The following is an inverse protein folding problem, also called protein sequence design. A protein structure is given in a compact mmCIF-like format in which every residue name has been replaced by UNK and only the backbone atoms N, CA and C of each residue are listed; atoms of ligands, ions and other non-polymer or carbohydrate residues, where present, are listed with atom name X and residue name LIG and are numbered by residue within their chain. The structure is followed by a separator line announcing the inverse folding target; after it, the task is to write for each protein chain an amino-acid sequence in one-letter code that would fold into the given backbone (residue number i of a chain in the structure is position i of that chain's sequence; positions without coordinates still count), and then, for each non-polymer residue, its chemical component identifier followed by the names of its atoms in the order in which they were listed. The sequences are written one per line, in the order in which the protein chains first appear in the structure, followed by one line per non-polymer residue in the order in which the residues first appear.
data_IF_073809845471
#
_entry.id   IF_073809845471
#
_cell.length_a   1.000
_cell.length_b   1.000
_cell.length_c   1.000
_cell.angle_alpha   90.00
_cell.angle_beta   90.00
_cell.angle_gamma   90.00
#
_symmetry.space_group_name_H-M   'P 1'
#
loop_
_entity.id
_entity.type
_entity.pdbx_description
1 polymer ?
#
# COMPACT_ATOMS: atom_id res chain seq x y z
N UNK A 1 -8.46 -6.53 -2.97
CA UNK A 1 -7.61 -6.76 -4.34
C UNK A 1 -6.71 -7.13 -4.31
N UNK A 2 -5.72 -7.32 -5.13
CA UNK A 2 -4.12 -7.83 -4.54
C UNK A 2 -3.21 -7.36 -4.70
N UNK A 3 -2.75 -6.30 -3.71
CA UNK A 3 -1.18 -5.95 -3.88
C UNK A 3 -0.26 -5.86 -3.19
N UNK A 4 0.81 -5.74 -3.80
CA UNK A 4 2.13 -6.05 -2.87
C UNK A 4 2.46 -4.54 -2.33
N UNK A 5 3.31 -4.39 -1.19
CA UNK A 5 3.62 -3.85 -0.24
C UNK A 5 4.94 -3.73 0.05
N UNK A 6 5.64 -2.64 0.21
CA UNK A 6 7.40 -2.82 0.92
C UNK A 6 7.57 -2.83 2.74
N UNK A 7 8.21 -3.73 2.30
CA UNK A 7 8.20 -3.83 4.63
C UNK A 7 9.29 -3.48 4.32
N UNK A 8 9.83 -2.39 3.51
CA UNK A 8 11.40 -1.98 4.13
C UNK A 8 11.30 -0.25 4.82
N UNK A 9 9.83 -0.06 4.72
CA UNK A 9 9.64 1.26 5.31
C UNK A 9 9.70 2.39 4.21
N UNK A 10 9.61 2.29 3.24
CA UNK A 10 9.29 3.27 1.99
C UNK A 10 7.99 3.66 1.81
N UNK A 11 7.00 2.44 2.52
CA UNK A 11 5.72 2.64 2.17
C UNK A 11 5.13 1.98 0.52
N UNK A 12 6.34 1.82 -0.50
CA UNK A 12 5.98 1.29 -1.65
C UNK A 12 4.95 0.75 -1.93
N UNK A 13 3.86 0.57 -2.56
CA UNK A 13 3.04 -0.13 -2.96
C UNK A 13 2.73 -0.23 -4.28
N UNK A 14 2.38 -1.77 -5.24
CA UNK A 14 2.23 -1.97 -6.33
C UNK A 14 1.37 -3.09 -6.74
N UNK A 15 0.19 -2.56 -7.56
CA UNK A 15 -0.98 -4.14 -7.95
C UNK A 15 -0.30 -5.22 -8.44
N UNK A 16 0.84 -5.06 -9.06
CA UNK A 16 2.04 -6.31 -9.10
C UNK A 16 2.84 -6.76 -8.66
N UNK A 17 3.39 -8.27 -8.65
CA UNK A 17 4.24 -8.70 -8.02
C UNK A 17 5.34 -8.33 -8.66
N UNK A 18 6.75 -7.68 -8.12
CA UNK A 18 7.72 -7.64 -8.50
C UNK A 18 8.55 -7.09 -7.19
N UNK A 19 9.73 -6.02 -7.82
CA UNK A 19 10.66 -5.90 -6.32
C UNK A 19 10.64 -3.82 -5.76
N UNK A 20 10.79 -3.76 -5.08
CA UNK A 20 10.75 -2.28 -4.29
C UNK A 20 11.77 -1.30 -5.13
N UNK A 21 10.98 -0.41 -5.91
CA UNK A 21 11.69 0.47 -6.24
C UNK A 21 12.44 1.57 -5.90
N UNK A 22 11.90 1.82 -4.39
CA UNK A 22 12.33 2.94 -3.84
C UNK A 22 14.01 3.26 -3.23
N UNK A 23 14.32 4.29 -4.10
CA UNK A 23 15.93 4.58 -3.65
C UNK A 23 16.55 4.45 -2.72
N UNK A 24 16.02 5.09 -1.95
CA UNK A 24 16.24 4.94 -0.58
C UNK A 24 15.67 3.93 0.39
N UNK A 25 15.38 2.91 0.15
CA UNK A 25 14.62 1.84 0.60
C UNK A 25 15.91 0.87 1.05
N UNK A 26 15.46 0.77 2.37
CA UNK A 26 16.60 -0.49 2.66
C UNK A 26 16.46 -1.80 2.37
N UNK A 27 15.38 -2.02 1.57
CA UNK A 27 15.11 -3.27 0.76
C UNK A 27 14.52 -2.84 -0.82
N UNK A 28 15.05 -1.97 -1.23
CA UNK A 28 15.61 -1.47 -2.97
C UNK A 28 15.85 -2.96 -3.02
N UNK A 29 15.39 -3.47 -4.19
CA UNK A 29 15.62 -4.41 -5.07
C UNK A 29 15.10 -5.65 -4.63
N UNK A 30 14.34 -5.62 -3.76
CA UNK A 30 13.50 -6.77 -2.63
C UNK A 30 12.37 -7.22 -3.04
N UNK A 31 12.04 -8.40 -2.94
CA UNK A 31 10.38 -8.54 -3.52
C UNK A 31 9.65 -8.10 -2.61
N UNK A 32 8.92 -7.49 -3.27
CA UNK A 32 7.23 -6.67 -2.74
C UNK A 32 6.85 -7.89 -1.46
N UNK A 33 5.89 -7.41 -0.59
CA UNK A 33 4.83 -8.38 0.23
C UNK A 33 3.71 -8.46 -0.70
N UNK A 34 3.03 -9.71 -0.63
CA UNK A 34 1.23 -9.87 -1.16
C UNK A 34 0.59 -8.97 0.09
N UNK A 35 0.09 -7.98 -0.03
CA UNK A 35 -1.32 -7.55 1.14
C UNK A 35 -2.37 -8.66 0.92
N UNK A 36 -2.39 -9.11 2.17
CA UNK A 36 -3.94 -9.66 2.59
C UNK A 36 -5.11 -8.61 3.32
N UNK A 37 -4.84 -7.52 2.27
CA UNK A 37 -6.09 -6.78 2.92
C UNK A 37 -7.09 -6.90 2.14
N UNK A 38 -8.56 -7.30 2.69
CA UNK A 38 -9.78 -7.08 1.91
C UNK A 38 -10.17 -5.79 1.50
N UNK A 39 -9.86 -4.51 2.11
CA UNK A 39 -10.45 -4.05 1.96
C UNK A 39 -9.61 -3.13 0.78
N UNK A 40 -8.35 -2.75 0.27
CA UNK A 40 -7.32 -2.68 -0.45
C UNK A 40 -6.82 -1.48 0.29
N UNK A 41 -7.27 -0.73 1.21
CA UNK A 41 -6.76 0.58 1.62
C UNK A 41 -5.60 0.87 2.55
N UNK A 42 -4.41 1.30 2.10
CA UNK A 42 -3.30 1.48 2.72
C UNK A 42 -3.16 2.95 2.65
N UNK A 43 -4.11 4.25 2.75
CA UNK A 43 -3.94 5.48 2.60
C UNK A 43 -5.01 6.54 2.93
N UNK A 44 -6.42 5.91 2.44
CA UNK A 44 -7.88 6.48 2.64
C UNK A 44 -8.15 6.01 4.10
N UNK A 45 -7.45 7.51 5.31
CA UNK A 45 -8.40 8.09 6.27
C UNK A 45 -9.57 8.03 5.56
N UNK A 46 -10.60 7.10 6.02
CA UNK A 46 -12.18 7.31 5.42
C UNK A 46 -12.29 9.01 6.00
N UNK A 47 -12.35 10.09 5.99
CA UNK A 47 -13.09 11.05 6.22
C UNK A 47 -14.36 10.53 5.67
N UNK A 48 -15.36 10.30 6.06
CA UNK A 48 -16.38 9.63 6.36
C UNK A 48 -16.74 11.19 6.44
N UNK A 49 -16.98 11.93 5.78
CA UNK A 49 -17.59 13.59 5.53
C UNK A 49 -18.42 12.80 4.64
N UNK A 50 -19.98 12.66 5.35
CA UNK A 50 -21.22 12.16 5.59
C UNK A 50 -21.80 13.65 6.10
N UNK A 51 -22.48 14.79 5.45
CA UNK A 51 -22.86 15.60 5.52
C UNK A 51 -24.31 15.49 5.50
N UNK A 52 -25.45 15.56 6.30
CA UNK A 52 -26.36 15.99 5.91
C UNK A 52 -27.87 15.12 6.55
N UNK A 53 -28.85 15.30 6.28
CA UNK A 53 -30.47 14.81 6.85
C UNK A 53 -30.17 13.87 8.17
N UNK A 54 -31.98 14.35 8.75
CA UNK A 54 -32.34 15.28 8.51
C UNK A 54 -33.35 16.10 10.14
#
# INVERSE_FOLDING_TARGET
MQHFICTGGCDGESSTPGVCQAEDCKKEGEALTPCNCEDGLHGEVVEKKDEDED
#
